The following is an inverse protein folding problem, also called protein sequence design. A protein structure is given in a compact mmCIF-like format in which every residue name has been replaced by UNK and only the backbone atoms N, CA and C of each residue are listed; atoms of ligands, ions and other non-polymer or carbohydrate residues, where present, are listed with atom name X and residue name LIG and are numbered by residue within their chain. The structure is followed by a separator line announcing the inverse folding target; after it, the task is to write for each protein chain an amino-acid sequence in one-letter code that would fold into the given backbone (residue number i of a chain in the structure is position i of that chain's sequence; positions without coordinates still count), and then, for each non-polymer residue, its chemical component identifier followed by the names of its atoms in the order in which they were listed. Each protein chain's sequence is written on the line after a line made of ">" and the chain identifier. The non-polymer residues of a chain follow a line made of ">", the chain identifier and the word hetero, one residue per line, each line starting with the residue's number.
data_IF_798982400032
#
_entry.id   IF_798982400032
#
_cell.length_a   1.000
_cell.length_b   1.000
_cell.length_c   1.000
_cell.angle_alpha   90.00
_cell.angle_beta   90.00
_cell.angle_gamma   90.00
#
_symmetry.space_group_name_H-M   'P 1'
#
loop_
_entity.id
_entity.type
_entity.pdbx_description
1 polymer ?
#
# COMPACT_ATOMS: atom_id res chain seq x y z
N UNK A 1 -22.76 11.63 -14.93
CA UNK A 1 -21.33 11.96 -15.06
C UNK A 1 -20.90 12.28 -13.29
N UNK A 2 -20.92 11.29 -12.52
CA UNK A 2 -20.88 11.61 -10.95
C UNK A 2 -19.54 11.58 -10.65
N UNK A 3 -18.78 12.26 -10.14
CA UNK A 3 -17.51 12.63 -9.74
C UNK A 3 -16.61 11.39 -8.73
N UNK A 4 -16.05 10.95 -9.86
CA UNK A 4 -14.54 10.68 -9.22
C UNK A 4 -13.67 10.86 -8.14
N UNK A 5 -13.45 12.25 -8.20
CA UNK A 5 -12.65 13.06 -7.33
C UNK A 5 -12.42 13.41 -5.91
N UNK A 6 -13.71 12.92 -5.45
CA UNK A 6 -13.81 12.69 -3.91
C UNK A 6 -13.19 12.26 -2.87
N UNK A 7 -13.27 10.92 -3.78
CA UNK A 7 -12.38 10.03 -3.34
C UNK A 7 -11.05 9.60 -3.03
N UNK A 8 -10.38 10.01 -4.17
CA UNK A 8 -8.96 10.39 -4.04
C UNK A 8 -8.56 11.35 -2.87
N UNK A 9 -9.58 12.48 -2.87
CA UNK A 9 -8.92 13.93 -2.38
C UNK A 9 -8.58 13.63 -0.61
N UNK A 10 -9.13 12.89 -0.37
CA UNK A 10 -9.11 11.93 1.54
C UNK A 10 -8.02 10.72 1.54
N UNK A 11 -7.49 10.72 0.59
CA UNK A 11 -6.48 9.29 0.70
C UNK A 11 -5.06 9.60 1.58
N UNK A 12 -4.59 9.31 2.29
CA UNK A 12 -3.85 10.06 3.30
C UNK A 12 -2.31 9.51 2.11
N UNK A 13 -2.05 8.18 2.04
CA UNK A 13 -0.80 7.91 1.30
C UNK A 13 -1.26 6.50 0.61
N UNK A 14 -0.82 6.15 -0.46
CA UNK A 14 -0.65 4.69 -1.05
C UNK A 14 1.02 4.05 -0.56
N UNK A 15 0.15 3.29 0.31
CA UNK A 15 1.50 2.35 0.96
C UNK A 15 1.72 0.78 0.10
N UNK A 16 3.05 0.86 -0.45
CA UNK A 16 3.46 -0.48 -1.93
C UNK A 16 4.51 -0.95 -0.50
N UNK A 17 4.06 -2.24 -0.70
CA UNK A 17 4.93 -3.70 -0.57
C UNK A 17 5.43 -4.41 -1.65
N UNK A 18 6.48 -4.32 -1.87
CA UNK A 18 7.02 -4.99 -3.27
C UNK A 18 7.52 -6.82 -2.36
N UNK A 19 6.66 -7.52 -3.81
CA UNK A 19 7.20 -9.12 -3.28
C UNK A 19 7.34 -9.61 -1.54
N UNK A 20 5.91 -9.00 -0.94
CA UNK A 20 6.02 -9.28 0.80
C UNK A 20 6.36 -10.84 1.00
N UNK A 21 7.05 -11.09 1.80
CA UNK A 21 6.87 -12.76 2.10
C UNK A 21 6.47 -12.99 3.44
N UNK A 22 6.14 -12.25 4.80
CA UNK A 22 5.80 -11.93 5.68
C UNK A 22 3.92 -11.77 5.84
N UNK A 23 3.00 -12.86 6.26
CA UNK A 23 1.55 -12.54 5.72
C UNK A 23 1.69 -11.36 7.03
N UNK A 24 1.73 -11.88 8.42
CA UNK A 24 1.63 -11.08 9.60
C UNK A 24 2.49 -9.33 9.56
N UNK A 25 3.42 -8.83 8.95
CA UNK A 25 3.94 -8.19 8.39
C UNK A 25 3.00 -7.03 7.48
N UNK A 26 2.68 -8.04 6.58
CA UNK A 26 1.53 -7.26 5.59
C UNK A 26 0.32 -6.90 6.19
N UNK A 27 -0.33 -8.09 7.10
CA UNK A 27 -1.91 -7.72 7.85
C UNK A 27 -1.08 -6.48 9.24
N UNK A 28 -0.45 -5.99 9.81
CA UNK A 28 -0.13 -4.91 10.46
C UNK A 28 -0.19 -3.79 9.94
N UNK A 29 0.74 -3.95 8.87
CA UNK A 29 0.50 -2.78 7.68
C UNK A 29 -0.95 -2.78 7.00
N UNK A 30 -1.67 -3.46 6.50
CA UNK A 30 -3.09 -3.44 6.10
C UNK A 30 -3.64 -2.54 7.57
N UNK A 31 -3.84 -3.37 8.44
CA UNK A 31 -4.31 -2.45 9.89
C UNK A 31 -3.70 -1.10 9.96
N UNK A 32 -2.66 -0.59 9.99
CA UNK A 32 -2.42 0.65 9.81
C UNK A 32 -2.96 1.58 8.56
N UNK A 33 -2.85 1.04 7.31
CA UNK A 33 -3.44 2.03 6.58
C UNK A 33 -4.76 2.02 6.29
N UNK A 34 -6.02 1.32 7.23
CA UNK A 34 -7.01 0.75 7.69
C UNK A 34 -7.58 2.20 8.27
N UNK A 35 -6.62 1.95 9.77
CA UNK A 35 -6.50 3.29 10.22
C UNK A 35 -5.94 4.85 9.91
N UNK A 36 -4.85 4.71 9.12
CA UNK A 36 -4.79 6.12 9.08
C UNK A 36 -5.46 6.61 7.47
N UNK A 37 -6.42 6.02 6.86
CA UNK A 37 -6.79 6.11 5.78
C UNK A 37 -6.01 6.15 4.14
N UNK A 38 -5.09 5.01 4.60
CA UNK A 38 -4.43 5.02 3.11
C UNK A 38 -4.87 3.96 2.44
N UNK A 39 -3.88 3.68 1.39
CA UNK A 39 -4.58 2.68 0.51
C UNK A 39 -3.13 1.56 0.77
N UNK A 40 -3.45 0.12 0.48
CA UNK A 40 -2.55 -0.84 0.29
C UNK A 40 -2.49 -1.53 -0.92
N UNK A 41 -1.21 -1.03 -1.28
CA UNK A 41 -0.55 -1.84 -2.67
C UNK A 41 0.22 -3.30 -2.60
N UNK A 42 -0.13 -4.07 -2.95
CA UNK A 42 0.66 -5.71 -2.92
C UNK A 42 1.31 -5.92 -4.39
N UNK A 43 2.46 -5.61 -4.33
CA UNK A 43 3.00 -5.93 -5.89
C UNK A 43 3.57 -7.69 -5.59
N UNK A 44 3.48 -8.56 -6.34
CA UNK A 44 3.75 -10.08 -6.50
C UNK A 44 5.33 -10.48 -7.53
N UNK A 45 5.63 -11.56 -6.99
CA UNK A 45 4.64 -12.22 -6.53
C UNK A 45 4.95 -12.49 -4.63
N UNK A 46 4.27 -12.86 -4.25
CA UNK A 46 3.48 -13.08 -2.36
C UNK A 46 4.32 -14.46 -2.24
N UNK A 47 5.13 -14.09 -0.47
CA UNK A 47 5.85 -15.07 -0.29
C UNK A 47 4.64 -16.04 0.78
N UNK A 48 2.99 -15.62 0.42
CA UNK A 48 1.78 -16.47 0.73
C UNK A 48 0.68 -16.16 0.10
N UNK A 49 -0.21 -16.64 0.59
CA UNK A 49 -1.97 -17.17 -0.15
C UNK A 49 -2.49 -15.66 0.85
N UNK A 50 -3.33 -14.89 -0.28
CA UNK A 50 -4.24 -14.16 0.47
C UNK A 50 -5.66 -15.09 0.05
N UNK A 51 -6.39 -15.91 1.10
CA UNK A 51 -7.32 -16.37 1.11
C UNK A 51 -7.81 -15.97 2.46
N UNK A 52 -9.52 -15.71 2.32
CA UNK A 52 -10.53 -15.58 3.63
C UNK A 52 -9.99 -16.26 4.35
N UNK A 53 -9.85 -17.71 4.42
CA UNK A 53 -9.62 -19.00 5.45
C UNK A 53 -8.02 -18.54 6.24
N UNK A 54 -6.84 -17.99 5.17
CA UNK A 54 -6.03 -17.62 5.94
C UNK A 54 -6.04 -15.96 6.48
N UNK A 55 -6.83 -15.22 5.98
CA UNK A 55 -6.79 -13.86 6.42
C UNK A 55 -7.76 -14.31 7.78
N UNK A 56 -9.03 -14.59 7.68
CA UNK A 56 -9.58 -14.98 9.22
C UNK A 56 -8.80 -15.41 10.36
N UNK A 57 -8.01 -16.68 9.90
CA UNK A 57 -7.11 -17.39 10.67
C UNK A 57 -6.02 -16.36 11.84
N UNK A 58 -5.43 -15.24 10.94
CA UNK A 58 -4.54 -14.46 11.20
C UNK A 58 -5.48 -13.08 11.58
N UNK A 59 -6.43 -13.20 11.97
CA UNK A 59 -6.91 -11.98 13.06
C UNK A 59 -7.16 -11.13 11.92
N UNK A 60 -7.35 -11.12 10.70
CA UNK A 60 -7.52 -9.98 9.89
C UNK A 60 -9.54 -10.02 9.25
N UNK A 61 -9.88 -9.76 10.50
CA UNK A 61 -11.33 -9.40 9.99
C UNK A 61 -11.57 -8.17 9.46
N UNK A 62 -10.79 -7.43 9.72
CA UNK A 62 -11.08 -5.70 8.80
C UNK A 62 -10.27 -5.74 7.19
N UNK A 63 -9.44 -6.82 6.82
CA UNK A 63 -9.27 -7.08 5.54
C UNK A 63 -10.29 -6.45 4.39
N UNK A 64 -11.44 -7.26 4.76
CA UNK A 64 -12.38 -6.82 3.72
C UNK A 64 -13.00 -5.27 4.14
N UNK A 65 -12.70 -4.35 4.62
CA UNK A 65 -12.79 -3.05 4.42
C UNK A 65 -11.65 -2.59 4.43
N UNK A 66 -10.26 -2.97 3.72
CA UNK A 66 -9.13 -2.27 3.87
C UNK A 66 -9.00 -2.08 2.13
N UNK A 67 -8.91 -0.94 1.67
CA UNK A 67 -8.58 -0.57 0.18
C UNK A 67 -7.24 -0.85 -0.02
N UNK A 68 -7.18 -1.72 -0.94
CA UNK A 68 -6.15 -2.78 -1.31
C UNK A 68 -6.34 -2.96 -2.72
N UNK A 69 -5.19 -2.81 -3.43
CA UNK A 69 -4.80 -3.36 -4.99
C UNK A 69 -3.88 -4.52 -4.76
N UNK A 70 -3.61 -5.14 -5.94
CA UNK A 70 -2.98 -6.30 -6.22
C UNK A 70 -2.14 -5.99 -7.99
N UNK A 71 -0.89 -6.59 -7.66
CA UNK A 71 -0.09 -6.54 -8.76
C UNK A 71 0.51 -7.79 -9.19
N UNK A 72 0.41 -8.50 -10.36
CA UNK A 72 1.36 -9.36 -10.50
C UNK A 72 2.67 -9.38 -10.81
N UNK A 73 3.52 -8.06 -10.79
CA UNK A 73 4.23 -7.55 -10.87
C UNK A 73 5.16 -6.11 -11.50
N UNK A 74 6.00 -5.47 -10.80
CA UNK A 74 6.19 -3.65 -10.56
C UNK A 74 6.25 -3.37 -11.77
N UNK A 75 5.87 -3.83 -12.99
CA UNK A 75 5.57 -2.94 -14.33
C UNK A 75 4.41 -2.84 -14.24
N UNK A 76 3.19 -3.70 -13.68
CA UNK A 76 1.73 -3.22 -13.57
C UNK A 76 1.80 -1.99 -12.62
N UNK A 77 2.65 -2.43 -10.99
CA UNK A 77 2.17 -1.09 -10.56
C UNK A 77 2.80 -0.04 -10.91
N UNK A 78 3.79 0.06 -11.79
CA UNK A 78 4.17 1.36 -12.26
C UNK A 78 3.18 2.01 -13.26
N UNK A 79 2.08 1.46 -13.77
CA UNK A 79 1.32 2.18 -14.70
C UNK A 79 0.14 2.99 -14.21
N UNK A 80 0.25 2.64 -12.53
CA UNK A 80 -0.80 3.09 -11.90
C UNK A 80 -0.20 5.04 -11.35
N UNK A 81 1.17 4.62 -11.32
CA UNK A 81 1.28 6.35 -10.63
C UNK A 81 1.49 7.21 -11.66
N UNK A 82 0.86 8.03 -11.31
CA UNK A 82 0.47 9.19 -12.08
C UNK A 82 1.66 10.35 -11.87
N UNK A 83 2.27 10.57 -10.87
CA UNK A 83 3.94 11.08 -11.21
C UNK A 83 4.61 10.46 -9.81
N UNK A 84 6.05 10.34 -10.76
CA UNK A 84 7.37 9.69 -10.20
C UNK A 84 7.97 10.62 -9.28
N UNK A 85 7.77 11.57 -9.24
CA UNK A 85 8.44 12.49 -7.84
C UNK A 85 7.72 12.50 -6.86
N UNK A 86 6.63 12.04 -6.69
CA UNK A 86 5.54 11.59 -5.78
C UNK A 86 5.95 9.90 -5.19
N UNK A 87 7.33 9.50 -5.70
CA UNK A 87 6.69 7.94 -5.05
C UNK A 87 8.88 8.41 -4.13
N UNK A 88 8.44 7.50 -3.12
CA UNK A 88 9.35 7.26 -2.08
C UNK A 88 10.14 6.42 -1.82
N UNK A 89 11.29 5.79 -2.10
CA UNK A 89 11.86 4.20 -1.78
C UNK A 89 12.23 4.14 -0.77
N UNK A 90 11.84 3.27 0.36
CA UNK A 90 12.44 3.25 1.92
C UNK A 90 13.80 2.22 1.91
N UNK A 91 14.58 2.26 1.91
CA UNK A 91 16.42 1.92 2.43
C UNK A 91 16.84 1.93 3.26
N UNK A 92 17.82 1.13 4.34
CA UNK A 92 18.70 0.98 4.87
C UNK A 92 19.95 1.86 4.52
N UNK A 93 19.93 2.09 3.40
CA UNK A 93 21.11 2.68 2.79
C UNK A 93 20.41 3.77 1.82
N UNK A 94 19.96 4.54 2.23
CA UNK A 94 18.70 5.62 1.31
C UNK A 94 19.80 6.55 1.12
N UNK A 95 20.17 7.80 0.46
CA UNK A 95 20.81 9.06 0.39
C UNK A 95 20.94 9.93 1.39
N UNK A 96 19.16 9.71 1.74
CA UNK A 96 18.38 10.92 2.28
C UNK A 96 17.05 10.81 3.25
N UNK A 97 17.40 11.20 4.55
CA UNK A 97 16.66 10.69 5.53
C UNK A 97 14.99 11.40 5.40
N UNK A 98 13.97 10.36 5.91
CA UNK A 98 12.46 11.04 5.75
C UNK A 98 12.07 11.71 6.66
N UNK A 99 12.86 11.82 7.36
CA UNK A 99 12.66 13.15 8.57
C UNK A 99 12.93 14.33 7.92
N UNK A 100 13.53 14.47 6.73
CA UNK A 100 13.63 15.55 5.88
C UNK A 100 12.78 15.86 4.67
N UNK A 101 11.87 15.08 4.32
CA UNK A 101 11.30 14.73 3.80
C UNK A 101 9.65 15.55 3.64
N UNK A 102 9.46 16.65 3.15
CA UNK A 102 8.11 17.30 2.95
C UNK A 102 6.97 16.16 2.18
N UNK A 103 6.45 14.93 2.70
CA UNK A 103 5.12 13.78 2.19
C UNK A 103 3.83 15.08 2.18
N UNK A 104 2.92 14.64 1.04
CA UNK A 104 2.02 15.29 0.97
C UNK A 104 1.13 14.38 1.14
N UNK A 105 -0.31 14.33 0.83
CA UNK A 105 -1.65 13.50 0.57
C UNK A 105 -1.28 12.52 -0.67
N UNK A 106 -1.42 11.57 -1.01
CA UNK A 106 -1.52 10.61 -2.01
C UNK A 106 0.15 10.52 -2.64
N UNK A 107 1.02 10.60 -1.50
CA UNK A 107 2.60 10.11 -1.61
C UNK A 107 2.13 8.70 -2.20
N UNK A 108 2.89 8.39 -2.75
CA UNK A 108 3.38 6.72 -2.83
C UNK A 108 4.74 6.65 -2.36
N UNK A 109 4.48 5.32 -0.98
CA UNK A 109 5.48 5.41 0.17
C UNK A 109 5.76 3.66 -0.29
#
# INVERSE_FOLDING_TARGET
>A
MVNRNLAEADLHFNVVLVEPEIPSNTGNIGRTCLGSNSRLHLIGPLGFEISDKQLRRAGLDYWQHLDVSYYANWEEWKKQVPDWNRVFLFSTKGAKSFYETEFQPGDWL
#
